data_IF_667190634085
#
_entry.id   IF_667190634085
#
_cell.length_a   1.000
_cell.length_b   1.000
_cell.length_c   1.000
_cell.angle_alpha   90.00
_cell.angle_beta   90.00
_cell.angle_gamma   90.00
#
_symmetry.space_group_name_H-M   'P 1'
#
loop_
_entity.id
_entity.type
_entity.pdbx_description
1 polymer ?
#
# COMPACT_ATOMS: atom_id res chain seq x y z
N UNK A 1 -25.36 15.05 18.31
CA UNK A 1 -25.73 13.92 17.71
C UNK A 1 -26.91 14.27 17.37
N UNK A 2 -27.27 13.87 15.57
CA UNK A 2 -28.15 14.26 15.29
C UNK A 2 -29.28 12.96 15.64
N UNK A 3 -30.34 14.08 16.05
CA UNK A 3 -31.55 13.03 16.15
C UNK A 3 -32.13 12.12 15.21
N UNK A 4 -32.04 11.88 14.43
CA UNK A 4 -32.41 11.08 13.40
C UNK A 4 -31.61 9.88 13.22
N UNK A 5 -30.62 9.34 14.04
CA UNK A 5 -29.97 8.90 14.06
C UNK A 5 -30.28 7.47 15.50
N UNK A 6 -31.42 6.81 15.34
CA UNK A 6 -31.93 5.80 16.17
C UNK A 6 -31.30 4.14 16.21
N UNK A 7 -29.49 4.63 16.95
CA UNK A 7 -29.60 3.23 17.01
C UNK A 7 -29.49 2.30 18.23
N UNK A 8 -30.69 1.97 18.22
CA UNK A 8 -31.40 0.94 19.25
C UNK A 8 -32.07 -0.04 18.21
N UNK A 9 -32.68 0.71 16.37
CA UNK A 9 -32.98 0.11 15.81
C UNK A 9 -31.53 -0.83 14.93
N UNK A 10 -30.58 -0.74 15.23
CA UNK A 10 -29.65 -1.00 14.42
C UNK A 10 -29.46 -2.63 14.60
N UNK A 11 -30.01 -3.24 13.34
CA UNK A 11 -29.93 -5.02 13.66
C UNK A 11 -27.92 -5.31 13.61
N UNK A 12 -27.36 -6.36 13.99
CA UNK A 12 -26.29 -6.72 14.31
C UNK A 12 -26.08 -7.30 12.85
N UNK A 13 -25.32 -7.22 11.92
CA UNK A 13 -25.25 -7.65 10.48
C UNK A 13 -24.78 -9.03 10.62
N UNK A 14 -25.95 -9.80 9.96
CA UNK A 14 -25.38 -11.23 10.08
C UNK A 14 -24.35 -11.96 9.29
N UNK A 15 -23.49 -12.46 9.86
CA UNK A 15 -22.75 -13.46 9.34
C UNK A 15 -21.46 -12.75 9.66
N UNK A 16 -20.60 -13.25 9.48
CA UNK A 16 -18.96 -13.07 9.45
C UNK A 16 -18.48 -11.96 8.99
N UNK A 17 -17.76 -10.96 9.78
CA UNK A 17 -17.09 -10.02 8.70
C UNK A 17 -16.02 -10.71 7.53
N UNK A 18 -17.00 -9.75 6.37
CA UNK A 18 -16.13 -10.54 5.19
C UNK A 18 -14.63 -9.76 5.32
N UNK A 19 -13.72 -10.56 5.68
CA UNK A 19 -12.02 -10.21 5.13
C UNK A 19 -11.61 -11.02 4.09
N UNK A 20 -10.81 -10.73 3.28
CA UNK A 20 -10.62 -10.63 1.77
C UNK A 20 -9.29 -10.71 1.59
N UNK A 21 -9.01 -12.47 2.66
CA UNK A 21 -7.46 -13.02 2.46
C UNK A 21 -6.25 -12.28 1.69
N UNK A 22 -6.46 -11.74 0.31
CA UNK A 22 -5.69 -10.89 -0.09
C UNK A 22 -5.35 -10.08 -0.04
N UNK A 23 -6.17 -9.33 0.63
CA UNK A 23 -6.06 -7.83 1.03
C UNK A 23 -5.27 -7.79 2.86
N UNK A 24 -4.87 -9.02 3.11
CA UNK A 24 -3.93 -9.23 4.40
C UNK A 24 -2.78 -8.03 3.90
N UNK A 25 -1.97 -7.72 4.67
CA UNK A 25 -0.75 -7.09 4.97
C UNK A 25 0.22 -8.31 5.55
N UNK A 26 1.12 -8.72 5.05
CA UNK A 26 2.18 -9.22 6.17
C UNK A 26 3.36 -8.75 6.55
N UNK A 27 3.48 -8.76 7.75
CA UNK A 27 4.75 -7.94 8.28
C UNK A 27 5.66 -8.74 8.13
N UNK A 28 7.14 -8.32 7.31
CA UNK A 28 8.23 -9.00 6.92
C UNK A 28 9.45 -8.35 7.15
N UNK A 29 10.67 -8.41 7.41
CA UNK A 29 11.70 -8.11 8.07
C UNK A 29 12.76 -7.67 6.83
N UNK A 30 13.03 -6.68 6.29
CA UNK A 30 14.03 -6.78 5.15
C UNK A 30 15.37 -5.61 5.63
N UNK A 31 16.38 -6.09 4.76
CA UNK A 31 17.62 -5.02 4.99
C UNK A 31 17.71 -4.13 3.68
N UNK A 32 17.59 -2.76 3.59
CA UNK A 32 17.86 -1.78 3.01
C UNK A 32 18.72 -1.06 3.46
N UNK A 33 19.82 -0.58 2.59
CA UNK A 33 20.95 0.95 2.45
C UNK A 33 20.23 1.65 3.33
N UNK A 34 20.73 2.57 4.12
CA UNK A 34 20.38 3.67 4.61
C UNK A 34 20.26 4.83 4.25
N UNK A 35 20.48 5.01 2.95
CA UNK A 35 20.38 6.08 2.06
C UNK A 35 19.57 5.71 1.12
N UNK A 36 18.84 5.05 0.40
CA UNK A 36 17.73 4.17 0.40
C UNK A 36 16.51 4.45 1.04
N UNK A 37 16.46 4.17 2.50
CA UNK A 37 15.61 4.28 3.61
C UNK A 37 15.11 5.97 3.72
N UNK A 38 16.29 6.55 4.03
CA UNK A 38 16.55 8.40 3.99
C UNK A 38 15.60 8.65 2.43
N UNK A 39 15.77 8.69 1.41
CA UNK A 39 15.43 8.89 0.38
C UNK A 39 14.08 8.85 0.15
N UNK A 40 13.68 7.52 0.89
CA UNK A 40 11.86 6.60 0.65
C UNK A 40 11.27 7.84 1.69
N UNK A 41 11.69 8.12 2.53
CA UNK A 41 11.16 8.78 4.15
C UNK A 41 11.28 10.56 3.59
N UNK A 42 12.03 11.09 2.45
CA UNK A 42 11.68 12.31 2.38
C UNK A 42 10.87 12.29 1.02
N UNK A 43 10.85 11.80 0.59
CA UNK A 43 9.82 11.54 -1.05
C UNK A 43 8.83 11.00 -0.49
N UNK A 44 8.12 10.03 0.22
CA UNK A 44 7.28 9.64 1.18
C UNK A 44 6.12 11.23 2.24
N UNK A 45 7.55 11.82 2.74
CA UNK A 45 7.13 13.16 3.21
C UNK A 45 6.71 14.08 2.50
N UNK A 46 6.66 14.43 1.23
CA UNK A 46 7.07 15.67 -0.02
C UNK A 46 5.28 15.03 -0.35
N UNK A 47 5.41 13.61 -0.80
CA UNK A 47 3.90 13.39 -0.76
C UNK A 47 2.68 13.39 -0.03
N UNK A 48 2.88 13.73 1.88
CA UNK A 48 2.12 13.35 2.46
C UNK A 48 1.59 12.03 3.15
N UNK A 49 2.80 11.04 2.28
CA UNK A 49 2.45 9.54 2.80
C UNK A 49 3.64 8.58 3.83
N UNK A 50 2.63 7.89 4.32
CA UNK A 50 3.80 7.24 5.40
C UNK A 50 4.76 5.99 4.38
N UNK A 51 6.05 6.16 4.87
CA UNK A 51 7.38 6.34 4.12
C UNK A 51 7.09 4.33 3.47
N UNK A 52 6.25 3.60 4.84
CA UNK A 52 6.07 2.05 4.28
C UNK A 52 5.16 2.18 2.79
N UNK A 53 4.23 2.95 3.36
CA UNK A 53 2.79 3.21 2.14
C UNK A 53 3.61 3.34 0.75
N UNK A 54 4.61 4.07 0.68
CA UNK A 54 5.39 4.12 -0.66
C UNK A 54 5.97 3.41 -1.06
N UNK A 55 6.71 2.57 0.36
CA UNK A 55 7.59 1.03 -0.83
C UNK A 55 6.84 0.05 -0.87
N UNK A 56 5.47 -0.10 -0.53
CA UNK A 56 4.30 -0.80 -0.84
C UNK A 56 4.01 -0.29 -1.88
N UNK A 57 3.63 0.37 -1.97
CA UNK A 57 3.08 1.18 -3.63
C UNK A 57 4.61 0.83 -4.93
N UNK A 58 5.10 1.39 -4.67
CA UNK A 58 6.71 0.69 -5.45
C UNK A 58 6.46 -0.35 -5.71
N UNK A 59 6.71 -1.72 -4.70
CA UNK A 59 6.44 -2.70 -4.68
C UNK A 59 5.52 -3.59 -5.77
N UNK A 60 4.31 -3.01 -5.52
CA UNK A 60 3.13 -3.27 -6.20
C UNK A 60 3.28 -2.77 -7.58
N UNK A 61 3.25 -1.78 -7.82
CA UNK A 61 3.88 -1.12 -9.49
C UNK A 61 4.52 -2.02 -10.07
N UNK A 62 5.52 -2.31 -9.19
CA UNK A 62 6.50 -3.36 -10.03
C UNK A 62 5.86 -4.71 -10.57
N UNK A 63 5.30 -5.18 -9.61
CA UNK A 63 4.45 -6.33 -9.62
C UNK A 63 3.76 -6.73 -10.51
N UNK A 64 2.41 -5.17 -10.85
CA UNK A 64 1.77 -5.56 -11.89
C UNK A 64 2.35 -4.42 -12.98
N UNK A 65 3.79 -4.46 -13.67
CA UNK A 65 4.03 -3.80 -14.68
C UNK A 65 3.97 -2.85 -15.11
N UNK A 66 3.53 -1.81 -13.71
CA UNK A 66 3.61 -0.66 -14.07
C UNK A 66 4.70 0.37 -13.51
N UNK A 67 5.34 -0.51 -12.82
CA UNK A 67 6.64 0.38 -12.83
C UNK A 67 7.62 -0.64 -14.07
N UNK A 68 7.78 0.14 -15.00
CA UNK A 68 9.36 -0.67 -16.22
C UNK A 68 10.68 -0.20 -15.58
N UNK A 69 11.43 -0.92 -15.61
CA UNK A 69 12.91 -0.63 -15.04
C UNK A 69 13.63 0.12 -16.07
N UNK A 70 13.89 1.41 -16.78
CA UNK A 70 15.08 2.04 -18.03
C UNK A 70 15.46 1.58 -18.26
N UNK A 71 16.39 0.13 -17.61
CA UNK A 71 17.47 -0.54 -18.51
C UNK A 71 17.33 -1.78 -18.96
N UNK A 72 15.90 -2.27 -19.06
CA UNK A 72 14.87 -3.25 -19.31
C UNK A 72 14.70 -3.20 -21.00
N UNK A 73 14.39 -1.34 -20.98
CA UNK A 73 14.05 -0.85 -22.24
C UNK A 73 15.46 -0.30 -23.16
N UNK A 74 16.73 -1.02 -23.04
CA UNK A 74 17.95 -0.96 -23.58
C UNK A 74 18.08 -2.16 -24.65
N UNK A 75 17.84 -3.76 -24.14
CA UNK A 75 17.75 -4.99 -24.57
C UNK A 75 17.22 -5.39 -25.56
N UNK A 76 15.65 -4.75 -25.80
CA UNK A 76 14.72 -5.12 -26.75
C UNK A 76 14.48 -4.21 -27.83
N UNK A 77 15.48 -3.66 -28.17
CA UNK A 77 15.74 -3.44 -30.14
C UNK A 77 16.55 -4.02 -30.40
N UNK A 78 15.72 -5.16 -31.67
CA UNK A 78 16.31 -5.74 -32.73
C UNK A 78 14.86 -6.45 -33.35
#
# INVERSE_FOLDING_TARGET
MKKEYDLKKLKKRPGPIKVYPEAAKTAITIRLDAIVVSELKTEAHRMGLPYQTLINSVLHRFVTGELVDKQAKRTGTD
#
